data_IF_248203071350
#
_entry.id   IF_248203071350
#
_cell.length_a   1.000
_cell.length_b   1.000
_cell.length_c   1.000
_cell.angle_alpha   90.00
_cell.angle_beta   90.00
_cell.angle_gamma   90.00
#
_symmetry.space_group_name_H-M   'P 1'
#
loop_
_entity.id
_entity.type
_entity.pdbx_description
1 polymer ?
#
# COMPACT_ATOMS: atom_id res chain seq x y z
N UNK A 1 13.74 -10.66 12.71
CA UNK A 1 15.45 -10.58 13.08
C UNK A 1 15.97 -11.54 14.23
N UNK A 2 15.87 -11.40 15.21
CA UNK A 2 16.60 -11.83 16.10
C UNK A 2 16.70 -13.89 16.21
N UNK A 3 16.02 -14.37 15.22
CA UNK A 3 15.97 -16.17 15.19
C UNK A 3 16.53 -16.24 14.01
N UNK A 4 17.28 -15.44 13.05
CA UNK A 4 18.39 -15.81 11.73
C UNK A 4 19.89 -15.60 12.85
N UNK A 5 19.88 -14.66 13.23
CA UNK A 5 21.39 -14.60 13.71
C UNK A 5 22.47 -15.97 14.23
N UNK A 6 21.82 -17.09 14.22
CA UNK A 6 22.25 -18.34 14.41
C UNK A 6 22.63 -19.21 13.43
N UNK A 7 23.46 -18.80 12.37
CA UNK A 7 23.91 -19.62 10.93
C UNK A 7 23.13 -20.55 10.42
N UNK A 8 21.74 -20.23 10.55
CA UNK A 8 21.09 -20.78 9.29
C UNK A 8 20.83 -19.68 8.05
N UNK A 9 20.98 -19.68 7.12
CA UNK A 9 20.26 -19.05 5.68
C UNK A 9 19.05 -19.00 5.64
N UNK A 10 18.48 -17.72 6.44
CA UNK A 10 16.79 -17.76 6.83
C UNK A 10 17.06 -16.81 5.31
N UNK A 11 15.50 -16.67 4.43
CA UNK A 11 15.31 -16.01 3.36
C UNK A 11 14.08 -14.90 4.17
N UNK A 12 14.15 -13.87 5.10
CA UNK A 12 13.57 -12.85 5.07
C UNK A 12 12.47 -11.78 4.14
N UNK A 13 11.36 -12.19 4.26
CA UNK A 13 10.49 -10.93 3.43
C UNK A 13 10.02 -9.50 4.21
N UNK A 14 10.69 -8.70 3.81
CA UNK A 14 10.51 -7.21 4.26
C UNK A 14 10.03 -6.51 3.08
N UNK A 15 9.11 -5.35 3.74
CA UNK A 15 8.76 -4.66 3.49
C UNK A 15 9.96 -3.80 3.24
N UNK A 16 9.59 -2.86 1.28
CA UNK A 16 10.41 -1.91 1.06
C UNK A 16 10.67 -0.64 1.64
N UNK A 17 10.12 -0.17 2.25
CA UNK A 17 10.34 0.87 3.39
C UNK A 17 10.39 0.60 4.45
N UNK A 18 11.34 -0.84 4.71
CA UNK A 18 11.81 -0.96 6.49
C UNK A 18 13.50 -1.11 5.24
N UNK A 19 13.65 -2.12 4.30
CA UNK A 19 14.56 -2.37 3.74
C UNK A 19 16.17 -1.17 4.34
N UNK A 20 15.47 0.06 3.97
CA UNK A 20 16.60 1.16 3.79
C UNK A 20 17.01 1.31 5.21
N UNK A 21 15.84 1.09 6.27
CA UNK A 21 16.35 1.26 7.85
C UNK A 21 17.44 -0.01 8.14
N UNK A 22 17.19 -0.74 7.78
CA UNK A 22 17.78 -2.56 8.10
C UNK A 22 19.45 -1.96 7.53
N UNK A 23 19.21 -1.42 6.30
CA UNK A 23 20.89 -1.41 5.44
C UNK A 23 21.23 -0.30 6.00
N UNK A 24 20.71 0.65 6.43
CA UNK A 24 21.66 1.73 7.48
C UNK A 24 22.44 1.60 8.99
N UNK A 25 21.51 0.12 9.57
CA UNK A 25 21.96 -0.19 10.54
C UNK A 25 23.53 -1.76 10.41
N UNK A 26 23.56 -1.93 9.17
CA UNK A 26 24.38 -2.72 8.59
C UNK A 26 24.23 -4.38 9.12
N UNK A 27 22.61 -4.49 8.87
CA UNK A 27 21.39 -5.15 9.31
C UNK A 27 21.46 -6.47 8.42
N UNK A 28 22.04 -6.28 7.13
CA UNK A 28 22.22 -7.31 6.14
C UNK A 28 23.74 -7.77 6.08
N UNK A 29 23.54 -9.11 4.82
CA UNK A 29 24.56 -9.67 4.54
C UNK A 29 24.39 -9.83 3.66
N UNK A 30 25.33 -9.35 2.17
CA UNK A 30 25.78 -9.56 0.70
C UNK A 30 25.45 -10.85 0.57
N UNK A 31 24.53 -11.21 -0.75
CA UNK A 31 24.53 -12.43 -1.19
C UNK A 31 25.19 -11.92 -2.68
N UNK A 32 26.03 -12.92 -3.02
CA UNK A 32 26.68 -13.01 -4.81
C UNK A 32 25.97 -13.98 -4.99
N UNK A 33 24.82 -13.93 -6.08
CA UNK A 33 24.36 -14.97 -6.95
C UNK A 33 24.49 -14.77 -8.81
N UNK A 34 24.66 -15.24 -9.26
CA UNK A 34 24.16 -14.75 -10.63
C UNK A 34 22.86 -15.32 -10.96
N UNK A 35 22.13 -16.11 -10.59
CA UNK A 35 20.43 -16.47 -10.81
C UNK A 35 19.77 -15.47 -10.27
N UNK A 36 20.21 -14.91 -9.22
CA UNK A 36 19.11 -13.65 -8.64
C UNK A 36 19.64 -12.41 -9.39
N UNK A 37 20.92 -11.43 -9.93
CA UNK A 37 20.87 -11.27 -10.42
C UNK A 37 20.09 -11.05 -12.11
N UNK A 38 21.06 -12.34 -12.92
CA UNK A 38 19.66 -12.27 -13.90
C UNK A 38 18.48 -12.73 -14.02
N UNK A 39 17.40 -12.88 -13.04
CA UNK A 39 16.46 -13.22 -12.84
C UNK A 39 15.61 -12.08 -11.87
N UNK A 40 16.42 -10.97 -11.26
CA UNK A 40 15.62 -9.64 -10.65
C UNK A 40 16.02 -8.11 -11.30
N UNK A 41 15.16 -7.36 -12.01
CA UNK A 41 15.62 -6.41 -12.35
C UNK A 41 16.73 -5.91 -11.30
N UNK A 42 17.43 -4.34 -12.03
CA UNK A 42 17.77 -3.80 -11.24
C UNK A 42 17.57 -3.36 -10.86
N UNK A 43 16.44 -2.70 -10.52
CA UNK A 43 15.35 -1.98 -10.15
C UNK A 43 15.05 -2.30 -8.94
N UNK A 44 14.80 -3.49 -8.72
CA UNK A 44 14.40 -4.33 -7.63
C UNK A 44 15.06 -5.28 -6.52
N UNK A 45 16.77 -4.82 -7.13
CA UNK A 45 17.64 -5.37 -6.01
C UNK A 45 19.05 -4.16 -5.93
N UNK A 46 19.51 -4.27 -4.53
CA UNK A 46 20.49 -4.04 -4.15
C UNK A 46 22.17 -4.09 -5.41
N UNK A 47 22.42 -2.85 -5.45
CA UNK A 47 23.42 -3.02 -6.12
C UNK A 47 25.13 -4.26 -5.73
N UNK A 48 24.68 -4.33 -4.46
CA UNK A 48 25.57 -4.86 -3.38
C UNK A 48 25.43 -6.14 -3.17
N UNK A 49 24.17 -6.29 -2.75
CA UNK A 49 22.83 -7.98 -2.70
C UNK A 49 23.22 -8.00 -1.71
N UNK A 50 22.60 -6.88 -0.46
CA UNK A 50 21.99 -6.54 0.38
C UNK A 50 20.67 -6.87 0.23
N UNK A 51 19.97 -7.10 -0.51
CA UNK A 51 18.27 -7.61 -0.73
C UNK A 51 18.12 -7.91 -2.04
N UNK A 52 17.11 -7.81 -2.59
CA UNK A 52 16.42 -8.50 -3.27
C UNK A 52 14.88 -8.82 -3.66
N UNK A 53 14.22 -7.86 -4.24
CA UNK A 53 12.92 -7.58 -4.66
C UNK A 53 12.16 -8.96 -5.23
N UNK A 54 11.33 -9.88 -4.61
CA UNK A 54 10.57 -11.10 -5.08
C UNK A 54 9.02 -11.06 -6.36
N UNK A 55 8.76 -9.82 -5.19
CA UNK A 55 7.31 -9.36 -5.36
C UNK A 55 7.05 -7.97 -5.54
N UNK A 56 6.16 -7.30 -6.67
CA UNK A 56 5.56 -6.21 -6.38
C UNK A 56 4.11 -6.02 -5.89
N UNK A 57 3.67 -4.62 -5.76
CA UNK A 57 2.39 -5.04 -5.25
C UNK A 57 2.20 -3.79 -5.72
N UNK A 58 0.55 -3.05 -6.26
CA UNK A 58 0.22 -2.14 -6.46
C UNK A 58 -0.84 -1.68 -4.81
N UNK A 59 -0.68 -0.10 -4.60
CA UNK A 59 -1.52 0.80 -3.37
C UNK A 59 -2.55 0.95 -4.98
N UNK A 60 -3.72 0.63 -4.31
CA UNK A 60 -4.96 1.39 -5.25
C UNK A 60 -6.13 1.80 -4.49
N UNK A 61 -7.34 2.36 -5.14
CA UNK A 61 -7.83 3.24 -4.87
C UNK A 61 -9.16 1.99 -4.73
N UNK A 62 -9.78 1.94 -3.84
CA UNK A 62 -11.47 0.99 -3.32
C UNK A 62 -11.99 2.00 -3.58
N UNK A 63 -13.37 1.99 -4.51
CA UNK A 63 -14.40 2.49 -4.40
C UNK A 63 -15.54 1.79 -3.97
N UNK A 64 -16.85 2.48 -3.45
CA UNK A 64 -18.08 1.98 -3.29
C UNK A 64 -18.85 1.95 -4.50
N UNK A 65 -19.09 0.74 -5.75
CA UNK A 65 -20.02 0.89 -6.72
C UNK A 65 -21.06 1.38 -6.79
N UNK A 66 -22.29 1.70 -5.70
CA UNK A 66 -23.31 2.84 -5.95
C UNK A 66 -22.75 3.86 -4.97
N UNK A 67 -21.64 4.54 -5.00
CA UNK A 67 -21.92 5.55 -4.39
C UNK A 67 -20.65 6.74 -5.14
N UNK A 68 -19.40 5.80 -5.96
CA UNK A 68 -18.68 6.73 -6.58
C UNK A 68 -18.97 5.91 -7.92
N UNK A 69 -18.35 7.03 -9.26
CA UNK A 69 -18.75 6.53 -10.37
C UNK A 69 -16.37 6.67 -10.35
N UNK A 70 -15.82 5.46 -10.67
CA UNK A 70 -14.74 5.20 -10.76
C UNK A 70 -13.97 6.61 -11.75
N UNK A 71 -14.70 7.10 -12.60
CA UNK A 71 -14.19 8.07 -13.36
C UNK A 71 -13.66 9.67 -12.32
N UNK A 72 -14.18 9.33 -11.28
CA UNK A 72 -14.30 10.93 -10.28
C UNK A 72 -12.82 11.07 -9.33
N UNK A 73 -11.92 9.10 -9.44
CA UNK A 73 -11.31 8.91 -8.38
C UNK A 73 -10.06 8.00 -9.59
N UNK A 74 -9.54 8.62 -10.61
CA UNK A 74 -8.73 8.39 -11.60
C UNK A 74 -7.42 8.03 -10.80
N UNK A 75 -6.95 8.47 -10.30
CA UNK A 75 -5.41 9.10 -9.77
C UNK A 75 -5.77 9.39 -8.18
N UNK A 76 -4.30 9.41 -7.28
CA UNK A 76 -4.23 9.68 -6.04
C UNK A 76 -4.87 10.81 -5.88
N UNK A 77 -4.18 12.16 -6.84
CA UNK A 77 -4.20 13.67 -6.35
C UNK A 77 -5.50 13.64 -6.27
N UNK A 78 -6.43 13.23 -7.05
CA UNK A 78 -8.05 13.06 -7.10
C UNK A 78 -8.63 13.24 -5.45
N UNK A 79 -8.08 12.19 -4.81
CA UNK A 79 -8.72 12.53 -3.11
C UNK A 79 -8.52 13.53 -2.79
N UNK A 80 -7.86 14.35 -2.71
CA UNK A 80 -7.56 15.75 -2.68
C UNK A 80 -8.76 16.59 -2.58
N UNK A 81 -9.47 16.24 -3.96
CA UNK A 81 -11.05 17.34 -4.13
C UNK A 81 -11.62 17.18 -3.16
N UNK A 82 -12.29 18.53 -2.79
CA UNK A 82 -13.24 18.71 -2.03
C UNK A 82 -14.68 17.80 -2.17
N UNK A 83 -15.27 17.54 -3.05
CA UNK A 83 -16.19 16.95 -3.36
C UNK A 83 -16.08 15.42 -2.74
N UNK A 84 -15.08 15.35 -2.14
CA UNK A 84 -14.81 13.64 -1.11
C UNK A 84 -14.83 14.24 0.29
N UNK A 85 -15.29 15.29 0.45
CA UNK A 85 -15.28 15.42 2.15
C UNK A 85 -15.99 14.32 3.02
N UNK A 86 -15.67 14.21 3.92
CA UNK A 86 -15.99 12.87 4.34
C UNK A 86 -16.17 11.65 3.50
N UNK A 87 -15.40 11.05 2.96
CA UNK A 87 -15.79 9.66 1.92
C UNK A 87 -14.68 8.70 2.30
N UNK A 88 -13.37 9.48 2.53
CA UNK A 88 -11.88 8.70 2.23
C UNK A 88 -11.66 7.82 2.99
N UNK A 89 -11.74 6.57 3.56
CA UNK A 89 -11.35 6.55 4.38
C UNK A 89 -9.95 5.32 4.20
N UNK A 90 -8.92 5.90 5.05
CA UNK A 90 -7.12 4.81 5.27
C UNK A 90 -6.83 4.18 6.26
N UNK A 91 -5.70 3.37 6.31
CA UNK A 91 -5.33 3.19 7.33
C UNK A 91 -4.04 4.21 7.69
N UNK A 92 -3.32 3.94 9.27
CA UNK A 92 -2.56 5.02 9.95
C UNK A 92 -1.63 5.52 8.71
N UNK A 93 -1.38 6.51 8.62
CA UNK A 93 -0.57 7.51 8.06
C UNK A 93 1.03 7.04 8.27
N UNK A 94 1.57 6.32 9.74
CA UNK A 94 2.70 5.82 9.72
C UNK A 94 3.02 4.36 9.64
N UNK A 95 2.32 3.95 8.91
CA UNK A 95 2.13 2.46 8.23
C UNK A 95 3.14 2.24 7.02
N UNK A 96 4.00 1.51 7.12
CA UNK A 96 4.51 1.68 6.06
C UNK A 96 4.35 1.35 4.11
N UNK A 97 3.06 0.93 4.12
CA UNK A 97 2.66 1.22 2.61
C UNK A 97 1.94 2.90 2.34
N UNK A 98 1.78 3.48 3.46
CA UNK A 98 1.00 4.85 3.23
C UNK A 98 2.59 5.55 3.34
N UNK A 99 3.57 5.79 3.97
CA UNK A 99 4.48 5.47 3.90
C UNK A 99 5.39 5.72 2.86
N UNK A 100 5.63 4.51 2.30
CA UNK A 100 5.68 4.02 0.67
C UNK A 100 4.72 5.59 -0.70
N UNK A 101 3.66 5.25 -0.34
CA UNK A 101 2.87 5.96 -1.29
C UNK A 101 3.16 7.35 -1.20
N UNK A 102 3.30 8.16 -0.29
CA UNK A 102 3.76 9.29 0.11
C UNK A 102 5.45 9.31 0.11
N UNK A 103 5.92 9.21 -0.08
CA UNK A 103 7.73 8.82 -0.67
C UNK A 103 7.57 9.44 -2.28
N UNK A 104 6.80 8.23 -2.86
CA UNK A 104 6.35 8.13 -4.77
C UNK A 104 6.02 9.20 -4.76
N UNK A 105 4.57 9.83 -4.01
CA UNK A 105 4.27 11.51 -4.60
C UNK A 105 5.08 12.39 -4.06
N UNK A 106 6.33 12.41 -3.51
CA UNK A 106 7.29 13.18 -2.82
C UNK A 106 7.68 13.54 -4.30
N UNK A 107 8.74 11.61 -4.71
CA UNK A 107 9.01 11.72 -6.00
C UNK A 107 8.60 12.08 -7.42
N UNK A 108 7.78 12.25 -7.07
CA UNK A 108 7.37 12.53 -9.08
C UNK A 108 6.22 13.85 -8.67
N UNK A 109 5.56 14.86 -7.63
CA UNK A 109 5.43 15.66 -7.96
C UNK A 109 5.92 16.81 -6.35
N UNK A 110 6.77 16.26 -5.87
CA UNK A 110 7.81 17.19 -5.03
C UNK A 110 7.00 17.09 -3.54
N UNK A 111 8.04 17.73 -2.66
CA UNK A 111 7.35 17.60 -1.03
C UNK A 111 6.03 18.67 -0.79
N UNK A 112 6.12 19.75 -1.16
CA UNK A 112 5.23 21.13 -1.28
C UNK A 112 3.92 20.21 -1.26
N UNK A 113 3.61 20.21 -2.82
CA UNK A 113 2.89 19.73 -3.76
C UNK A 113 2.04 18.13 -2.86
N UNK A 114 2.86 17.45 -2.72
CA UNK A 114 2.51 16.08 -2.06
C UNK A 114 1.87 16.91 -0.18
N UNK A 115 2.62 17.57 0.87
CA UNK A 115 2.42 17.79 2.05
C UNK A 115 1.00 18.56 2.15
N UNK A 116 0.39 19.81 0.84
CA UNK A 116 -0.91 20.41 0.42
C UNK A 116 -1.67 18.94 -0.03
N UNK A 117 -1.91 18.38 -0.76
CA UNK A 117 -2.53 16.67 -1.58
C UNK A 117 -2.70 16.14 0.33
N UNK A 118 -1.82 15.81 1.35
CA UNK A 118 -2.00 14.70 1.95
C UNK A 118 -3.17 15.73 3.27
N UNK A 119 -2.76 16.60 3.61
CA UNK A 119 -3.65 17.84 4.32
C UNK A 119 -4.92 17.97 3.68
N UNK A 120 -5.13 17.38 2.24
CA UNK A 120 -6.71 17.55 1.58
C UNK A 120 -7.38 16.12 2.14
N UNK A 121 -6.57 15.38 1.83
CA UNK A 121 -6.73 14.15 2.06
C UNK A 121 -7.24 13.98 3.21
N UNK A 122 -6.45 14.11 4.11
CA UNK A 122 -7.24 13.83 5.89
C UNK A 122 -8.24 14.86 6.02
N UNK A 123 -8.64 16.37 5.30
CA UNK A 123 -9.84 17.22 5.27
C UNK A 123 -10.65 16.43 4.61
N UNK A 124 -10.62 15.43 3.85
CA UNK A 124 -11.86 14.40 3.31
C UNK A 124 -11.84 13.29 4.15
N UNK A 125 -11.41 12.88 5.26
CA UNK A 125 -11.15 11.44 5.87
C UNK A 125 -12.73 11.51 6.41
N UNK A 126 -13.49 10.00 5.85
CA UNK A 126 -15.26 9.92 6.82
C UNK A 126 -14.68 9.28 8.20
N UNK A 127 -13.51 9.27 9.03
CA UNK A 127 -13.05 8.91 10.11
C UNK A 127 -12.03 9.25 10.43
N UNK A 128 -11.10 9.12 11.92
CA UNK A 128 -9.37 8.68 11.99
C UNK A 128 -9.06 7.34 11.57
N UNK A 129 -8.20 7.46 10.52
CA UNK A 129 -7.25 5.96 10.59
C UNK A 129 -7.33 5.46 11.62
N UNK A 130 -7.45 3.87 10.80
CA UNK A 130 -7.63 3.06 11.65
C UNK A 130 -7.72 1.39 11.15
N UNK A 131 -7.41 0.56 11.89
CA UNK A 131 -7.40 -0.89 10.94
C UNK A 131 -6.67 -0.95 10.01
N UNK A 132 -6.78 -2.25 9.64
CA UNK A 132 -5.82 -2.50 8.23
C UNK A 132 -6.48 -2.31 7.00
N UNK A 133 -5.98 -2.85 6.08
CA UNK A 133 -5.85 -2.81 4.44
C UNK A 133 -7.68 -3.57 4.41
N UNK A 134 -7.96 -4.65 4.70
CA UNK A 134 -9.58 -5.32 5.01
C UNK A 134 -10.75 -4.33 5.49
N UNK A 135 -10.08 -3.75 6.58
CA UNK A 135 -10.90 -2.78 7.27
C UNK A 135 -10.93 -1.77 6.43
N UNK A 136 -10.63 -1.47 5.69
CA UNK A 136 -10.38 -0.36 5.06
C UNK A 136 -11.80 -0.77 3.87
N UNK A 137 -11.64 -1.83 2.53
CA UNK A 137 -12.37 -2.32 2.37
C UNK A 137 -13.95 -2.80 3.14
N UNK A 138 -13.78 -3.19 3.71
CA UNK A 138 -14.91 -3.30 4.42
C UNK A 138 -15.92 -2.46 4.87
N UNK A 139 -14.83 -1.37 5.15
CA UNK A 139 -15.85 0.36 5.55
C UNK A 139 -16.65 0.88 4.42
N UNK A 140 -15.81 0.80 2.99
CA UNK A 140 -16.28 1.11 1.73
C UNK A 140 -17.55 0.08 1.56
N UNK A 141 -17.17 -0.81 1.62
CA UNK A 141 -18.45 -1.84 1.38
C UNK A 141 -19.66 -1.76 1.88
N UNK A 142 -19.52 -1.14 3.33
CA UNK A 142 -21.00 -0.74 4.01
C UNK A 142 -21.52 0.79 4.46
N UNK A 143 -20.46 1.32 3.51
CA UNK A 143 -20.81 2.75 3.37
C UNK A 143 -20.58 3.81 4.74
N UNK A 144 -19.55 3.34 5.47
CA UNK A 144 -18.78 3.91 6.57
C UNK A 144 -17.79 5.27 5.55
N UNK A 145 -17.09 4.47 4.41
CA UNK A 145 -16.42 5.74 3.48
C UNK A 145 -16.93 4.96 2.12
N UNK A 146 -16.96 6.10 1.24
CA UNK A 146 -17.02 5.82 0.08
C UNK A 146 -15.70 5.35 -1.04
N UNK A 147 -14.38 5.65 -0.50
CA UNK A 147 -13.41 5.67 -1.46
C UNK A 147 -12.41 5.49 -0.07
N UNK A 148 -11.35 4.26 -0.27
CA UNK A 148 -10.41 3.84 0.34
C UNK A 148 -8.84 3.55 -0.43
N UNK A 149 -8.07 3.87 0.64
CA UNK A 149 -6.49 2.96 -0.47
C UNK A 149 -6.30 1.59 0.17
N UNK A 150 -5.68 0.83 -0.44
CA UNK A 150 -5.43 -0.90 0.12
C UNK A 150 -4.55 -1.19 -1.05
N UNK A 151 -4.12 -2.10 -0.25
CA UNK A 151 -2.99 -2.94 -1.43
C UNK A 151 -3.65 -3.74 -1.73
N UNK A 152 -3.67 -4.31 -3.54
CA UNK A 152 -4.47 -4.88 -4.42
C UNK A 152 -4.80 -6.61 -3.70
N UNK A 153 -3.77 -7.66 -2.84
CA UNK A 153 -3.44 -8.57 -2.80
C UNK A 153 -4.94 -8.79 -1.70
N UNK A 154 -4.95 -7.80 -0.99
CA UNK A 154 -6.16 -7.54 -0.17
C UNK A 154 -7.63 -7.84 -0.90
N UNK A 155 -8.01 -6.86 -1.65
CA UNK A 155 -8.63 -7.41 -2.49
C UNK A 155 -9.10 -8.76 -2.92
N UNK A 156 -8.17 -8.84 -3.82
CA UNK A 156 -8.07 -10.43 -4.41
C UNK A 156 -8.64 -11.59 -3.02
N UNK A 157 -8.01 -11.40 -2.51
CA UNK A 157 -8.27 -12.56 -0.99
C UNK A 157 -9.79 -12.10 -0.54
N UNK A 158 -10.81 -11.11 -0.68
CA UNK A 158 -11.63 -11.13 -0.37
C UNK A 158 -12.66 -11.34 -1.20
N UNK A 159 -12.44 -11.57 -2.83
CA UNK A 159 -12.99 -12.14 -3.60
C UNK A 159 -13.07 -13.45 -3.72
N UNK A 160 -12.23 -13.80 -3.05
CA UNK A 160 -11.53 -15.28 -3.43
C UNK A 160 -11.93 -16.05 -1.73
N UNK A 161 -12.54 -15.80 -0.74
CA UNK A 161 -12.67 -16.02 0.62
C UNK A 161 -13.59 -17.04 0.63
N UNK A 162 -13.48 -18.10 1.07
CA UNK A 162 -14.25 -18.66 2.16
C UNK A 162 -15.29 -18.05 2.05
N UNK A 163 -15.46 -17.21 3.35
CA UNK A 163 -16.70 -16.09 4.09
C UNK A 163 -17.79 -15.59 3.04
N UNK A 164 -18.86 -15.64 3.27
CA UNK A 164 -19.81 -15.20 1.97
C UNK A 164 -20.00 -13.23 1.98
N UNK A 165 -19.48 -13.15 3.55
CA UNK A 165 -19.59 -11.76 4.13
C UNK A 165 -18.78 -11.20 3.46
N UNK A 166 -17.09 -11.63 3.22
CA UNK A 166 -16.18 -10.84 2.52
C UNK A 166 -16.04 -11.15 1.17
N UNK A 167 -16.80 -11.75 0.27
CA UNK A 167 -16.75 -11.99 -0.83
C UNK A 167 -18.28 -10.55 -1.03
N UNK A 168 -19.23 -10.51 -0.68
CA UNK A 168 -20.26 -9.53 -0.56
C UNK A 168 -19.35 -8.02 -0.68
N UNK A 169 -18.18 -8.11 0.61
CA UNK A 169 -17.64 -6.73 0.83
C UNK A 169 -16.86 -6.64 -1.07
N UNK A 170 -16.31 -7.32 -1.50
CA UNK A 170 -15.61 -7.49 -2.68
C UNK A 170 -16.44 -6.88 -3.76
N UNK A 171 -17.82 -7.66 -3.97
CA UNK A 171 -18.74 -7.66 -4.98
C UNK A 171 -19.68 -6.22 -4.52
N UNK A 172 -19.44 -5.13 -3.45
CA UNK A 172 -20.09 -3.95 -3.24
C UNK A 172 -18.72 -2.93 -3.97
N UNK A 173 -17.46 -3.13 -3.77
CA UNK A 173 -16.68 -2.59 -4.40
C UNK A 173 -15.87 -2.83 -5.63
N UNK A 174 -15.19 -1.74 -5.44
CA UNK A 174 -14.28 -1.33 -7.01
C UNK A 174 -12.90 -1.05 -6.86
N UNK A 175 -11.72 -1.31 -7.59
CA UNK A 175 -10.61 -1.02 -7.70
C UNK A 175 -10.47 -0.37 -9.26
N UNK A 176 -9.85 1.06 -8.62
CA UNK A 176 -9.09 1.93 -10.14
C UNK A 176 -7.40 1.38 -9.80
N UNK A 177 -7.51 1.08 -11.11
CA UNK A 177 -5.73 0.40 -11.24
C UNK A 177 -4.79 1.88 -11.43
#
# INVERSE_FOLDING_TARGET
IRQYTKGTLGIDIVDAARLWSAQQQGLFQPVRSNTLADRIPASMRDPEGNWFGFSSRARVIVYNRAAINPAAVPTYESLADSKHKGKVCTRSGGHPYNLSLVAAMIAHNGEARTEEWAKAVVGNMARPPRGGDTDQIKGVAVGECAIALSNTYYYVRLLRSAKPEEREWAAKTGVVW
#
